data_IF_182848969076
#
_entry.id   IF_182848969076
#
_cell.length_a   1.000
_cell.length_b   1.000
_cell.length_c   1.000
_cell.angle_alpha   90.00
_cell.angle_beta   90.00
_cell.angle_gamma   90.00
#
_symmetry.space_group_name_H-M   'P 1'
#
loop_
_entity.id
_entity.type
_entity.pdbx_description
1 polymer ?
#
# COMPACT_ATOMS: atom_id res chain seq x y z
N UNK A 1 -19.02 7.29 -15.77
CA UNK A 1 -18.09 7.54 -15.08
C UNK A 1 -17.93 6.67 -13.66
N UNK A 2 -17.58 5.26 -13.77
CA UNK A 2 -17.57 4.84 -12.50
C UNK A 2 -16.23 5.11 -11.68
N UNK A 3 -15.65 4.67 -10.78
CA UNK A 3 -14.62 5.03 -10.10
C UNK A 3 -13.95 3.48 -9.94
N UNK A 4 -12.83 3.27 -10.15
CA UNK A 4 -12.46 1.99 -9.38
C UNK A 4 -11.51 2.15 -8.24
N UNK A 5 -11.63 1.67 -7.26
CA UNK A 5 -10.12 1.57 -6.19
C UNK A 5 -9.43 0.24 -5.87
N UNK A 6 -8.31 0.53 -5.43
CA UNK A 6 -7.25 -0.19 -4.72
C UNK A 6 -6.98 0.35 -3.47
N UNK A 7 -6.20 -0.38 -2.51
CA UNK A 7 -5.68 -0.35 -1.40
C UNK A 7 -3.96 -0.97 -1.54
N UNK A 8 -3.46 -0.07 -1.44
CA UNK A 8 -1.91 -0.60 -1.31
C UNK A 8 -0.97 -0.55 0.23
N UNK A 9 -0.79 -1.48 1.31
CA UNK A 9 -0.11 -1.17 2.02
C UNK A 9 1.34 -0.98 2.03
N UNK A 10 2.06 -0.03 2.35
CA UNK A 10 3.19 0.00 2.41
C UNK A 10 4.21 0.01 4.14
N UNK A 11 5.01 -1.33 4.15
CA UNK A 11 5.63 -1.38 5.77
C UNK A 11 6.67 -1.86 5.01
N UNK A 12 7.76 -1.68 6.15
CA UNK A 12 9.00 -2.46 6.29
C UNK A 12 8.40 -3.79 6.87
N UNK A 13 9.41 -4.95 7.13
CA UNK A 13 9.62 -6.24 7.36
C UNK A 13 11.03 -6.31 7.43
N UNK A 14 11.33 -7.21 8.36
CA UNK A 14 12.55 -7.93 8.66
C UNK A 14 12.22 -9.18 7.88
N UNK A 15 12.70 -9.78 6.33
CA UNK A 15 13.36 -10.72 5.72
C UNK A 15 14.52 -10.97 5.59
N UNK A 16 14.76 -12.52 5.97
CA UNK A 16 16.21 -12.87 5.94
C UNK A 16 16.90 -12.16 6.72
N UNK A 17 17.17 -11.37 7.17
CA UNK A 17 18.07 -10.95 8.69
C UNK A 17 18.39 -8.84 7.90
N UNK A 18 17.38 -8.53 6.75
CA UNK A 18 17.38 -7.27 6.49
C UNK A 18 16.17 -6.58 6.14
N UNK A 19 16.08 -5.61 6.61
CA UNK A 19 15.05 -4.65 6.69
C UNK A 19 14.22 -4.38 5.11
N UNK A 20 13.32 -4.96 4.77
CA UNK A 20 12.83 -4.43 3.25
C UNK A 20 11.41 -3.23 3.21
N UNK A 21 11.38 -2.28 2.64
CA UNK A 21 10.10 -2.14 2.38
C UNK A 21 9.39 -2.69 1.34
N UNK A 22 8.04 -3.43 2.14
CA UNK A 22 7.49 -4.68 1.46
C UNK A 22 6.58 -3.35 0.21
N UNK A 23 5.83 -4.36 -0.48
CA UNK A 23 5.19 -3.98 -1.54
C UNK A 23 5.31 -2.41 -2.46
N UNK A 24 6.57 -2.14 -2.57
CA UNK A 24 6.92 -1.15 -3.13
C UNK A 24 6.78 -0.67 -4.41
N UNK A 25 7.41 -2.33 -5.13
CA UNK A 25 7.07 -2.73 -6.42
C UNK A 25 6.16 -2.84 -6.67
N UNK A 26 5.04 -3.24 -6.31
CA UNK A 26 3.40 -3.33 -6.70
C UNK A 26 3.14 -1.69 -6.52
N UNK A 27 3.81 -1.44 -5.64
CA UNK A 27 3.18 0.04 -5.45
C UNK A 27 3.38 0.78 -6.44
N UNK A 28 5.38 0.86 -7.07
CA UNK A 28 4.93 1.53 -8.61
C UNK A 28 4.37 1.08 -9.83
N UNK A 29 4.54 -0.06 -9.43
CA UNK A 29 3.12 -0.73 -10.69
C UNK A 29 2.01 0.07 -11.05
N UNK A 30 1.43 -0.20 -9.65
CA UNK A 30 0.13 0.94 -9.73
C UNK A 30 -0.09 1.95 -10.39
N UNK A 31 1.03 2.96 -9.68
CA UNK A 31 1.27 4.66 -10.56
C UNK A 31 1.78 4.31 -11.70
N UNK A 32 2.39 3.77 -12.49
CA UNK A 32 2.85 3.07 -14.00
C UNK A 32 1.37 2.68 -14.32
N UNK A 33 0.38 2.30 -14.28
CA UNK A 33 -0.68 1.66 -14.78
C UNK A 33 -1.39 2.67 -14.93
N UNK A 34 -1.17 4.08 -14.27
CA UNK A 34 -2.25 5.45 -14.41
C UNK A 34 -2.87 5.68 -12.69
N UNK A 35 -2.78 4.43 -12.09
CA UNK A 35 -3.49 4.58 -10.40
C UNK A 35 -2.87 5.83 -9.93
N UNK A 36 -4.03 6.90 -8.91
CA UNK A 36 -3.61 8.38 -8.29
C UNK A 36 -4.19 7.91 -7.48
N UNK A 37 -2.69 8.63 -6.70
CA UNK A 37 -3.45 8.18 -5.22
C UNK A 37 -3.96 9.47 -4.90
N UNK A 38 -5.18 8.53 -4.21
CA UNK A 38 -6.31 9.89 -3.28
C UNK A 38 -6.75 10.13 -2.08
N UNK A 39 -5.77 8.86 -1.20
CA UNK A 39 -5.28 9.51 0.34
C UNK A 39 -4.51 8.47 0.66
N UNK A 40 -4.19 8.59 1.56
CA UNK A 40 -2.85 7.70 2.68
C UNK A 40 -3.76 8.01 4.08
N UNK A 41 -3.50 6.76 4.69
CA UNK A 41 -3.69 6.67 5.56
C UNK A 41 -2.63 5.80 6.71
N UNK A 42 -2.61 6.24 8.01
CA UNK A 42 -1.55 5.21 8.40
C UNK A 42 -2.02 4.61 9.67
N UNK A 43 -1.24 3.16 9.55
CA UNK A 43 -2.12 2.47 10.72
C UNK A 43 -0.55 2.74 11.61
N UNK A 44 -0.91 2.68 12.90
CA UNK A 44 0.26 2.90 13.93
C UNK A 44 0.66 1.65 14.16
N UNK A 45 1.96 1.59 14.74
CA UNK A 45 2.73 -0.22 15.15
C UNK A 45 1.57 -0.47 15.83
N UNK A 46 1.38 -2.05 15.86
CA UNK A 46 0.80 -2.63 17.19
C UNK A 46 1.67 -3.96 17.18
N UNK A 47 1.11 -4.10 18.61
CA UNK A 47 1.99 -5.25 19.48
C UNK A 47 1.11 -5.89 19.07
N UNK A 48 1.38 -6.99 18.24
CA UNK A 48 0.46 -8.72 18.13
C UNK A 48 1.20 -9.39 19.16
N UNK A 49 0.67 -10.26 20.09
CA UNK A 49 1.40 -11.11 20.84
C UNK A 49 2.68 -11.82 20.83
N UNK A 50 3.28 -11.96 19.57
CA UNK A 50 4.40 -12.57 18.85
C UNK A 50 5.16 -11.94 17.77
N UNK A 51 4.53 -10.61 17.52
CA UNK A 51 5.32 -10.19 16.63
C UNK A 51 4.61 -8.47 16.32
N UNK A 52 6.13 -8.08 16.14
CA UNK A 52 5.43 -5.87 16.13
C UNK A 52 5.26 -5.82 14.78
N UNK A 53 4.34 -5.39 14.66
CA UNK A 53 3.97 -4.32 13.04
C UNK A 53 4.31 -3.61 13.18
N UNK A 54 5.18 -3.10 12.18
CA UNK A 54 5.63 -1.78 12.18
C UNK A 54 4.91 -0.59 11.58
N UNK A 55 5.04 0.42 11.54
CA UNK A 55 3.81 1.70 11.26
C UNK A 55 3.49 1.35 9.62
N UNK A 56 2.45 1.08 8.93
CA UNK A 56 1.98 0.84 8.18
C UNK A 56 1.35 1.60 7.39
N UNK A 57 1.54 2.29 6.33
CA UNK A 57 1.06 3.47 5.23
C UNK A 57 0.13 2.67 4.62
N UNK A 58 -0.84 2.67 4.32
CA UNK A 58 -2.25 2.19 3.13
C UNK A 58 -2.30 3.58 2.41
N UNK A 59 -1.60 3.25 1.25
CA UNK A 59 -2.30 4.06 0.12
C UNK A 59 -3.39 3.68 -0.51
N UNK A 60 -4.79 4.36 -0.73
CA UNK A 60 -5.59 4.57 -1.55
C UNK A 60 -5.93 4.84 -2.40
N UNK A 61 -6.16 4.14 -3.94
CA UNK A 61 -5.63 4.88 -5.11
C UNK A 61 -6.91 4.32 -5.67
N UNK A 62 -6.97 5.75 -6.53
CA UNK A 62 -8.39 5.69 -7.29
C UNK A 62 -8.06 5.75 -8.79
N UNK A 63 -8.98 5.46 -9.80
CA UNK A 63 -8.88 5.13 -11.71
C UNK A 63 -9.97 5.60 -12.04
N UNK A 64 -9.85 6.29 -12.80
CA UNK A 64 -11.47 6.22 -13.59
C UNK A 64 -12.10 4.89 -14.53
N UNK A 65 -13.20 4.13 -13.99
CA UNK A 65 -13.01 3.20 -14.94
C UNK A 65 -13.95 3.93 -16.13
N UNK A 66 -12.80 3.66 -17.30
CA UNK A 66 -13.70 3.79 -18.57
C UNK A 66 -15.00 2.78 -18.61
N UNK A 67 -16.14 3.49 -18.95
CA UNK A 67 -17.14 2.22 -19.40
C UNK A 67 -17.36 2.29 -20.78
N UNK A 68 -16.28 1.00 -21.61
CA UNK A 68 -16.34 0.80 -22.96
C UNK A 68 -17.31 0.91 -24.05
#
# INVERSE_FOLDING_TARGET
MSKRYKVCPLFWSDYGGKRTLMNMGVFEELLNEGWKILRVDTMPPTELRNNAVTATNVYILEMEANDD
#
